data_IF_764223875861
#
_entry.id   IF_764223875861
#
_cell.length_a   1.000
_cell.length_b   1.000
_cell.length_c   1.000
_cell.angle_alpha   90.00
_cell.angle_beta   90.00
_cell.angle_gamma   90.00
#
_symmetry.space_group_name_H-M   'P 1'
#
loop_
_entity.id
_entity.type
_entity.pdbx_description
1 polymer ?
#
# COMPACT_ATOMS: atom_id res chain seq x y z
N UNK A 1 -15.60 19.93 5.76
CA UNK A 1 -14.72 18.91 5.88
C UNK A 1 -13.60 18.86 6.24
N UNK A 2 -13.67 18.44 8.14
CA UNK A 2 -12.18 19.10 8.88
C UNK A 2 -12.10 17.56 9.59
N UNK A 3 -12.72 16.56 9.22
CA UNK A 3 -12.13 15.03 10.13
C UNK A 3 -11.64 14.36 8.62
N UNK A 4 -11.68 14.16 7.71
CA UNK A 4 -11.37 12.77 6.69
C UNK A 4 -9.75 13.34 6.28
N UNK A 5 -9.70 14.85 6.23
CA UNK A 5 -8.31 14.89 5.94
C UNK A 5 -7.19 14.52 7.00
N UNK A 6 -7.64 14.40 8.40
CA UNK A 6 -6.53 13.84 9.58
C UNK A 6 -6.17 12.33 9.63
N UNK A 7 -7.63 11.64 9.45
CA UNK A 7 -7.38 10.51 9.55
C UNK A 7 -7.12 10.00 8.50
N UNK A 8 -6.99 10.24 7.63
CA UNK A 8 -6.37 9.53 5.75
C UNK A 8 -4.68 9.42 6.66
N UNK A 9 -4.09 10.87 6.70
CA UNK A 9 -2.79 11.00 7.35
C UNK A 9 -2.33 9.90 8.41
N UNK A 10 -3.14 9.81 9.32
CA UNK A 10 -2.73 8.95 10.49
C UNK A 10 -3.05 7.59 10.28
N UNK A 11 -4.00 7.20 9.20
CA UNK A 11 -4.01 6.05 8.72
C UNK A 11 -2.78 5.29 7.52
N UNK A 12 -2.54 6.43 7.09
CA UNK A 12 -0.77 6.30 6.18
C UNK A 12 -0.04 5.75 7.07
N UNK A 13 0.03 6.50 8.27
CA UNK A 13 1.07 6.53 8.86
C UNK A 13 1.01 5.27 9.38
N UNK A 14 -0.10 4.57 10.33
CA UNK A 14 0.01 3.40 10.68
C UNK A 14 0.17 2.14 10.28
N UNK A 15 -0.32 2.41 9.15
CA UNK A 15 -0.46 1.14 7.99
C UNK A 15 1.02 0.74 7.43
N UNK A 16 1.91 2.12 7.21
CA UNK A 16 3.22 2.13 6.78
C UNK A 16 4.25 1.54 7.94
N UNK A 17 3.67 1.99 9.01
CA UNK A 17 4.40 1.39 10.21
C UNK A 17 4.17 -0.08 10.54
N UNK A 18 3.09 -0.49 10.39
CA UNK A 18 2.97 -1.68 10.65
C UNK A 18 4.07 -3.00 9.26
N UNK A 19 3.28 -2.07 8.15
CA UNK A 19 3.94 -3.17 6.60
C UNK A 19 5.61 -2.85 7.23
N UNK A 20 6.16 -1.68 7.96
CA UNK A 20 7.59 -1.74 7.98
C UNK A 20 8.28 -2.14 8.82
N UNK A 21 7.35 -3.15 10.21
CA UNK A 21 7.95 -4.00 11.34
C UNK A 21 7.90 -5.49 10.41
N UNK A 22 7.62 -5.41 9.56
CA UNK A 22 8.24 -6.61 8.65
C UNK A 22 9.50 -6.92 7.84
N UNK A 23 10.12 -5.50 8.26
CA UNK A 23 11.47 -5.09 7.72
C UNK A 23 12.27 -5.86 8.10
N UNK A 24 13.46 -6.76 7.51
CA UNK A 24 14.62 -7.38 8.54
C UNK A 24 15.62 -5.87 8.96
N UNK A 25 15.70 -5.72 8.39
CA UNK A 25 16.05 -4.37 9.01
C UNK A 25 15.50 -2.93 9.36
N UNK A 26 15.44 -2.87 10.42
CA UNK A 26 15.19 -1.08 10.99
C UNK A 26 15.41 -0.06 10.15
N UNK A 27 15.68 -0.25 8.93
CA UNK A 27 15.80 0.72 7.32
C UNK A 27 14.72 1.21 6.92
N UNK A 28 14.16 2.24 6.59
CA UNK A 28 13.35 2.58 5.94
C UNK A 28 13.67 2.65 4.30
N UNK A 29 14.70 1.93 3.67
CA UNK A 29 15.18 1.90 2.73
C UNK A 29 15.60 0.11 2.35
N UNK A 30 15.21 -0.72 3.42
CA UNK A 30 15.27 -2.09 3.33
C UNK A 30 14.14 -2.53 2.52
N UNK A 31 14.13 -3.65 1.87
CA UNK A 31 13.40 -4.05 1.00
C UNK A 31 12.82 -5.24 1.92
N UNK A 32 11.42 -4.76 1.68
CA UNK A 32 9.99 -6.01 2.09
C UNK A 32 11.02 -7.26 1.88
N UNK A 33 10.94 -8.48 2.63
CA UNK A 33 11.02 -9.84 2.85
C UNK A 33 10.24 -10.54 1.62
N UNK A 34 10.93 -11.06 0.82
CA UNK A 34 10.36 -12.25 -0.32
C UNK A 34 9.22 -13.09 -0.15
N UNK A 35 8.93 -13.22 1.30
CA UNK A 35 7.99 -13.69 1.61
C UNK A 35 7.00 -13.11 3.08
N UNK A 36 6.03 -13.22 3.36
CA UNK A 36 5.87 -12.72 4.84
C UNK A 36 4.79 -14.85 5.06
N UNK A 37 5.00 -14.32 6.36
CA UNK A 37 5.02 -15.67 7.24
C UNK A 37 3.19 -15.82 7.33
N UNK A 38 2.86 -17.45 7.20
CA UNK A 38 2.06 -16.98 6.51
C UNK A 38 0.28 -16.97 7.85
N UNK A 39 0.97 -16.91 8.56
CA UNK A 39 0.54 -16.23 9.78
C UNK A 39 -0.17 -14.93 9.81
N UNK A 40 0.57 -13.92 9.38
CA UNK A 40 0.47 -12.46 9.20
C UNK A 40 0.30 -12.31 7.68
N UNK A 41 0.57 -13.18 6.37
CA UNK A 41 -0.01 -12.55 5.70
C UNK A 41 -1.16 -12.07 5.20
N UNK A 42 -2.07 -12.47 5.57
CA UNK A 42 -3.55 -12.30 5.11
C UNK A 42 -3.88 -10.98 5.61
N UNK A 43 -3.11 -10.31 7.04
CA UNK A 43 -3.13 -9.34 7.65
C UNK A 43 -2.06 -7.94 6.99
N UNK A 44 -0.80 -8.75 6.37
CA UNK A 44 -0.26 -7.38 5.85
C UNK A 44 -0.84 -7.39 4.37
N UNK A 45 -1.47 -8.29 3.91
CA UNK A 45 -1.75 -8.04 2.69
C UNK A 45 -3.12 -6.85 2.80
N UNK A 46 -3.58 -6.91 3.44
CA UNK A 46 -4.63 -6.48 3.96
C UNK A 46 -4.73 -4.69 4.37
N UNK A 47 -3.71 -5.00 4.81
CA UNK A 47 -2.78 -3.32 5.54
C UNK A 47 -2.20 -2.83 3.79
N UNK A 48 -1.17 -3.51 3.21
CA UNK A 48 -0.78 -3.23 1.95
C UNK A 48 -1.86 -2.61 1.01
N UNK A 49 -2.79 -3.41 0.74
CA UNK A 49 -3.78 -2.54 -0.20
C UNK A 49 -4.69 -1.41 0.43
N UNK A 50 -4.88 -1.64 1.64
CA UNK A 50 -5.45 -0.64 2.36
C UNK A 50 -4.49 0.63 2.23
N UNK A 51 -3.07 0.63 2.52
CA UNK A 51 -2.32 1.97 2.27
C UNK A 51 -2.53 2.38 1.36
N UNK A 52 -2.45 1.36 -0.30
CA UNK A 52 -2.30 2.00 -1.33
C UNK A 52 -3.55 2.47 -1.90
N UNK A 53 -4.78 2.26 -1.09
CA UNK A 53 -6.52 3.33 -1.26
C UNK A 53 -6.21 4.53 -0.78
N UNK A 54 -5.72 4.41 0.59
CA UNK A 54 -5.36 5.75 1.57
C UNK A 54 -4.47 6.64 0.78
N UNK A 55 -3.29 6.47 0.56
CA UNK A 55 -2.41 7.54 -0.40
C UNK A 55 -3.17 7.87 -1.64
N UNK A 56 -3.59 6.83 -2.67
CA UNK A 56 -4.34 7.44 -3.54
C UNK A 56 -5.47 8.25 -3.14
N UNK A 57 -6.55 8.24 -2.31
CA UNK A 57 -7.27 9.41 -1.53
C UNK A 57 -6.60 10.36 -1.17
N UNK A 58 -5.30 10.53 -0.36
CA UNK A 58 -4.27 11.32 0.12
C UNK A 58 -4.00 12.25 -1.25
N UNK A 59 -3.43 11.58 -2.40
CA UNK A 59 -3.08 12.44 -3.67
C UNK A 59 -4.48 13.47 -4.04
N UNK A 60 -5.31 12.70 -4.17
CA UNK A 60 -6.46 13.85 -4.73
C UNK A 60 -6.54 14.92 -3.24
N UNK A 61 -5.94 14.88 -2.24
CA UNK A 61 -6.15 16.53 -1.53
C UNK A 61 -5.23 17.11 -1.47
N UNK A 62 -3.84 16.42 -2.22
CA UNK A 62 -2.37 17.51 -2.15
C UNK A 62 -2.70 18.45 -2.81
N UNK A 63 -2.08 19.64 -2.28
CA UNK A 63 -2.29 20.80 -2.15
C UNK A 63 -1.39 21.42 -3.61
N UNK A 64 -0.34 20.55 -3.99
CA UNK A 64 0.64 21.32 -5.05
C UNK A 64 0.33 19.95 -5.62
N UNK A 65 0.70 19.79 -7.55
CA UNK A 65 1.01 19.10 -8.22
C UNK A 65 2.04 18.04 -7.83
N UNK A 66 3.49 18.58 -7.61
CA UNK A 66 4.67 17.62 -7.21
C UNK A 66 3.87 16.74 -5.89
N UNK A 67 2.98 17.37 -5.22
CA UNK A 67 3.03 16.87 -3.92
C UNK A 67 2.14 15.17 -4.05
N UNK A 68 0.95 15.95 -5.22
CA UNK A 68 0.02 14.66 -5.66
C UNK A 68 1.02 13.86 -6.28
N UNK A 69 2.06 13.87 -7.21
CA UNK A 69 2.58 12.92 -8.30
C UNK A 69 2.97 12.03 -7.26
N UNK A 70 3.88 12.67 -6.07
CA UNK A 70 4.71 11.97 -5.32
C UNK A 70 4.02 11.08 -4.18
N UNK A 71 2.95 11.25 -3.96
CA UNK A 71 1.97 10.42 -2.77
C UNK A 71 0.88 9.59 -3.85
N UNK A 72 0.99 9.56 -5.07
CA UNK A 72 0.35 8.79 -6.29
C UNK A 72 1.50 7.38 -6.25
N UNK A 73 2.30 8.13 -7.08
CA UNK A 73 3.36 7.49 -7.16
C UNK A 73 4.14 6.43 -6.21
N UNK A 74 4.04 6.93 -4.86
CA UNK A 74 3.68 5.93 -3.32
C UNK A 74 2.74 4.77 -3.79
N UNK A 75 1.43 5.60 -3.85
CA UNK A 75 0.21 4.54 -3.73
C UNK A 75 -0.05 3.20 -5.07
N UNK A 76 0.79 3.66 -6.04
CA UNK A 76 0.93 2.84 -7.23
C UNK A 76 2.52 1.52 -7.38
N UNK A 77 3.13 2.19 -6.37
CA UNK A 77 4.26 1.50 -5.88
C UNK A 77 4.04 -0.02 -4.64
N UNK A 78 3.03 0.58 -3.89
CA UNK A 78 2.00 -0.26 -2.81
C UNK A 78 1.16 -1.21 -3.56
N UNK A 79 0.40 -1.13 -4.54
CA UNK A 79 -0.48 -1.81 -5.18
C UNK A 79 -0.01 -2.78 -6.13
N UNK A 80 1.00 -2.18 -7.10
CA UNK A 80 1.72 -3.30 -7.54
C UNK A 80 2.66 -4.36 -7.12
N UNK A 81 3.31 -3.85 -5.91
CA UNK A 81 4.00 -4.44 -5.57
C UNK A 81 2.89 -5.80 -4.78
N UNK A 82 1.84 -5.25 -4.15
CA UNK A 82 1.20 -6.28 -3.17
C UNK A 82 0.23 -7.32 -4.23
N UNK A 83 -0.24 -6.48 -5.78
CA UNK A 83 -0.46 -7.80 -6.65
C UNK A 83 0.33 -8.37 -7.09
N UNK A 84 2.53 -7.98 -7.44
CA UNK A 84 2.97 -9.51 -7.88
C UNK A 84 3.33 -10.50 -6.55
N UNK A 85 3.12 -9.59 -5.37
CA UNK A 85 3.51 -10.90 -4.57
C UNK A 85 2.42 -11.75 -4.66
N UNK A 86 1.00 -11.39 -4.63
CA UNK A 86 -0.06 -12.25 -4.83
C UNK A 86 -0.01 -13.55 -6.20
N UNK A 87 0.47 -13.05 -7.08
CA UNK A 87 0.67 -13.71 -8.06
C UNK A 87 2.42 -14.66 -8.15
N UNK A 88 2.94 -14.19 -7.42
CA UNK A 88 4.22 -14.94 -7.21
C UNK A 88 3.76 -15.87 -6.19
N UNK A 89 3.17 -16.14 -5.38
CA UNK A 89 3.12 -16.80 -3.96
C UNK A 89 1.52 -17.52 -4.06
N UNK A 90 1.11 -17.27 -5.41
CA UNK A 90 -0.08 -18.04 -5.82
C UNK A 90 -1.54 -17.96 -4.95
N UNK A 91 -1.73 -16.67 -4.51
CA UNK A 91 -2.59 -16.45 -3.26
C UNK A 91 -3.90 -16.16 -3.78
N UNK A 92 -4.59 -17.23 -3.96
CA UNK A 92 -6.08 -17.62 -5.08
C UNK A 92 -7.21 -16.97 -4.28
N UNK A 93 -7.33 -16.45 -2.73
CA UNK A 93 -8.07 -15.76 -1.86
C UNK A 93 -8.05 -14.40 -2.37
N UNK A 94 -6.96 -13.81 -2.65
CA UNK A 94 -6.41 -12.20 -3.26
C UNK A 94 -6.64 -11.95 -4.49
N UNK A 95 -6.73 -12.57 -5.48
CA UNK A 95 -6.87 -12.81 -7.04
C UNK A 95 -7.65 -11.16 -7.34
N UNK A 96 -8.62 -11.52 -7.13
CA UNK A 96 -9.77 -10.16 -6.93
C UNK A 96 -9.00 -8.81 -7.17
N UNK A 97 -8.78 -8.97 -5.23
CA UNK A 97 -8.21 -7.66 -5.11
C UNK A 97 -6.52 -7.36 -5.60
N UNK A 98 -5.90 -8.26 -5.86
CA UNK A 98 -4.93 -8.18 -6.68
C UNK A 98 -4.56 -7.63 -8.60
N UNK A 99 -6.17 -8.01 -8.95
CA UNK A 99 -6.36 -7.32 -10.33
C UNK A 99 -7.16 -6.08 -9.97
N UNK A 100 -8.01 -5.39 -8.88
CA UNK A 100 -8.53 -4.39 -8.83
C UNK A 100 -6.97 -3.39 -8.66
N UNK A 101 -6.30 -3.86 -7.96
CA UNK A 101 -4.77 -3.03 -7.50
C UNK A 101 -4.21 -2.62 -8.79
N UNK A 102 -4.10 -3.70 -9.71
CA UNK A 102 -3.61 -3.45 -11.21
C UNK A 102 -4.25 -2.50 -12.10
N UNK A 103 -5.55 -2.54 -12.25
CA UNK A 103 -6.74 -1.68 -12.34
C UNK A 103 -6.54 -0.19 -12.14
N UNK A 104 -6.38 -0.06 -11.22
CA UNK A 104 -6.33 0.87 -10.27
C UNK A 104 -4.65 2.18 -10.35
N UNK A 105 -3.78 0.97 -10.93
CA UNK A 105 -2.27 1.61 -10.97
C UNK A 105 -2.08 2.01 -12.31
N UNK A 106 -2.67 1.26 -13.09
CA UNK A 106 -2.70 1.62 -15.16
C UNK A 106 -3.85 2.83 -15.25
N UNK A 107 -4.52 3.40 -14.51
CA UNK A 107 -5.62 4.61 -14.96
C UNK A 107 -4.58 5.89 -14.44
N UNK A 108 -3.45 5.41 -14.18
CA UNK A 108 -2.66 7.18 -13.64
C UNK A 108 -1.74 7.23 -14.92
#
# INVERSE_FOLDING_TARGET
AKGAGSCATQATRYYAAFIDSFRPECSPTAPLPARIDEDNERVFLLASFSLGRVLHRCSLSARTPASEVGVMAAAIRHLQWSAEYVRRHKLTEFEQEAGLALQLAELV
#
